data_IF_687510343723
#
_entry.id   IF_687510343723
#
_cell.length_a   1.000
_cell.length_b   1.000
_cell.length_c   1.000
_cell.angle_alpha   90.00
_cell.angle_beta   90.00
_cell.angle_gamma   90.00
#
_symmetry.space_group_name_H-M   'P 1'
#
loop_
_entity.id
_entity.type
_entity.pdbx_description
1 polymer ?
#
# COMPACT_ATOMS: atom_id res chain seq x y z
N UNK A 1 -8.12 -5.48 6.61
CA UNK A 1 -7.79 -4.67 7.82
C UNK A 1 -8.48 -3.45 7.92
N UNK A 2 -7.87 -2.39 7.16
CA UNK A 2 -7.78 -1.08 7.09
C UNK A 2 -9.38 -0.58 6.83
N UNK A 3 -10.25 -1.54 5.55
CA UNK A 3 -11.46 -1.29 5.41
C UNK A 3 -12.57 -1.66 6.35
N UNK A 4 -12.06 -2.75 7.53
CA UNK A 4 -13.32 -2.75 8.75
C UNK A 4 -12.80 -2.30 9.57
N UNK A 5 -11.48 -1.79 9.89
CA UNK A 5 -11.60 -0.77 11.02
C UNK A 5 -12.41 0.63 10.35
N UNK A 6 -12.30 0.89 9.46
CA UNK A 6 -13.14 2.72 8.93
C UNK A 6 -14.33 1.92 8.75
N UNK A 7 -14.73 0.60 8.60
CA UNK A 7 -16.31 0.37 9.07
C UNK A 7 -17.11 0.53 10.65
N UNK A 8 -15.78 -0.37 11.37
CA UNK A 8 -16.11 0.06 12.86
C UNK A 8 -16.53 1.37 13.44
N UNK A 9 -15.13 2.53 13.11
CA UNK A 9 -15.03 3.76 13.09
C UNK A 9 -16.33 4.22 12.97
N UNK A 10 -16.79 4.10 12.22
CA UNK A 10 -18.08 4.67 11.65
C UNK A 10 -19.68 3.96 12.28
N UNK A 11 -19.62 3.44 13.12
CA UNK A 11 -20.47 2.86 14.50
C UNK A 11 -21.15 1.92 13.98
N UNK A 12 -21.02 1.04 13.09
CA UNK A 12 -21.50 -0.26 12.78
C UNK A 12 -21.66 -0.95 11.39
N UNK A 13 -21.59 -2.34 11.75
CA UNK A 13 -21.36 -3.45 9.75
C UNK A 13 -23.19 -2.79 9.15
N UNK A 14 -22.97 -1.64 8.83
CA UNK A 14 -24.25 -1.53 7.46
C UNK A 14 -23.54 -1.36 6.36
N UNK A 15 -24.22 -1.80 5.12
CA UNK A 15 -23.79 -2.16 3.72
C UNK A 15 -23.39 -0.76 3.30
N UNK A 16 -23.97 0.39 3.60
CA UNK A 16 -23.86 1.68 3.38
C UNK A 16 -22.36 2.16 3.63
N UNK A 17 -21.84 2.40 4.60
CA UNK A 17 -20.35 2.16 5.24
C UNK A 17 -19.48 1.65 4.61
N UNK A 18 -20.08 0.22 4.32
CA UNK A 18 -19.05 -0.36 3.83
C UNK A 18 -18.85 -0.23 2.09
N UNK A 19 -19.65 0.20 1.57
CA UNK A 19 -19.93 0.77 -0.02
C UNK A 19 -18.80 2.27 -0.09
N UNK A 20 -19.02 2.91 1.35
CA UNK A 20 -18.24 4.37 1.22
C UNK A 20 -17.06 3.89 1.67
N UNK A 21 -16.16 3.26 2.38
CA UNK A 21 -14.54 2.76 2.53
C UNK A 21 -14.94 1.99 1.31
N UNK A 22 -15.03 1.01 0.82
CA UNK A 22 -14.38 0.90 -0.47
C UNK A 22 -14.40 1.75 -1.87
N UNK A 23 -15.51 2.66 -2.04
CA UNK A 23 -15.36 3.52 -3.19
C UNK A 23 -14.02 4.41 -2.68
N UNK A 24 -13.70 4.99 -1.26
CA UNK A 24 -12.68 5.00 -0.99
C UNK A 24 -11.22 4.65 -1.39
N UNK A 25 -11.45 3.40 -1.15
CA UNK A 25 -9.97 2.56 -1.30
C UNK A 25 -9.62 2.12 -2.88
N UNK A 26 -10.73 1.60 -3.74
CA UNK A 26 -10.68 0.68 -4.87
C UNK A 26 -10.50 2.26 -6.19
N UNK A 27 -10.75 3.43 -6.18
CA UNK A 27 -9.93 4.31 -6.79
C UNK A 27 -8.38 5.02 -6.77
N UNK A 28 -7.98 5.14 -6.05
CA UNK A 28 -6.53 4.97 -5.86
C UNK A 28 -5.72 3.61 -6.52
N UNK A 29 -6.41 2.81 -6.02
CA UNK A 29 -5.84 1.27 -6.65
C UNK A 29 -6.29 1.21 -7.89
N UNK A 30 -6.86 1.75 -8.58
CA UNK A 30 -7.30 1.29 -10.09
C UNK A 30 -6.67 2.62 -10.60
N UNK A 31 -6.30 3.92 -10.61
CA UNK A 31 -5.37 5.34 -10.89
C UNK A 31 -3.63 4.08 -10.65
N UNK A 32 -3.73 3.13 -9.25
CA UNK A 32 -1.97 2.98 -9.61
C UNK A 32 -1.73 1.57 -10.57
N UNK A 33 -2.75 0.88 -10.65
CA UNK A 33 -2.61 -0.53 -11.83
C UNK A 33 -2.93 0.41 -12.87
N UNK A 34 -3.40 1.59 -13.53
CA UNK A 34 -3.61 1.64 -14.68
C UNK A 34 -2.28 2.60 -15.03
N UNK A 35 -1.48 3.27 -14.00
CA UNK A 35 -0.45 3.90 -14.59
C UNK A 35 1.24 2.37 -14.39
N UNK A 36 0.56 1.65 -13.73
CA UNK A 36 1.78 0.36 -13.42
C UNK A 36 1.84 -0.66 -15.24
N UNK A 37 -0.23 -0.93 -15.57
CA UNK A 37 -0.04 -1.48 -16.64
C UNK A 37 0.42 -0.47 -17.85
N UNK A 38 0.05 0.94 -17.77
CA UNK A 38 0.63 2.20 -18.93
C UNK A 38 2.34 1.51 -19.08
N UNK A 39 2.89 1.82 -17.87
CA UNK A 39 4.46 1.64 -17.97
C UNK A 39 4.83 0.59 -18.67
N UNK A 40 4.35 -0.61 -17.97
CA UNK A 40 4.47 -1.94 -18.82
C UNK A 40 4.50 -2.26 -20.22
N UNK A 41 3.08 -1.25 -20.65
CA UNK A 41 3.02 -1.37 -21.68
C UNK A 41 4.03 -0.65 -22.84
N UNK A 42 4.52 0.50 -22.18
CA UNK A 42 5.77 1.37 -22.97
C UNK A 42 6.66 0.36 -22.98
N UNK A 43 6.99 -0.46 -21.77
CA UNK A 43 8.54 -1.21 -21.93
C UNK A 43 8.12 -2.29 -23.13
N UNK A 44 7.00 -2.53 -23.98
CA UNK A 44 7.15 -3.15 -24.83
C UNK A 44 7.77 -3.23 -26.30
N UNK A 45 7.95 -1.35 -25.97
CA UNK A 45 8.95 -0.58 -27.35
C UNK A 45 10.03 -1.31 -27.47
N UNK A 46 11.04 -1.33 -26.05
CA UNK A 46 12.59 -1.76 -25.97
C UNK A 46 12.80 -3.03 -26.67
N UNK A 47 14.02 -2.36 -27.85
CA UNK A 47 14.63 -3.92 -28.63
C UNK A 47 15.20 -4.70 -27.89
N UNK A 48 15.40 -4.68 -26.39
CA UNK A 48 16.10 -5.73 -25.60
C UNK A 48 15.11 -7.11 -25.06
N UNK A 49 15.60 -8.21 -25.59
CA UNK A 49 14.40 -9.09 -25.29
C UNK A 49 13.97 -9.41 -23.75
N UNK A 50 15.26 -9.93 -23.34
CA UNK A 50 15.09 -9.77 -21.73
C UNK A 50 13.62 -8.33 -21.37
N UNK A 51 13.87 -7.42 -21.67
CA UNK A 51 13.18 -6.03 -20.96
C UNK A 51 11.79 -6.30 -21.40
N UNK A 52 11.30 -6.65 -22.76
CA UNK A 52 9.97 -6.32 -23.34
C UNK A 52 9.32 -7.84 -23.04
N UNK A 53 10.10 -9.23 -22.93
CA UNK A 53 9.15 -9.94 -22.36
C UNK A 53 9.23 -10.12 -21.06
N UNK A 54 9.88 -9.40 -20.23
CA UNK A 54 9.17 -9.43 -18.71
C UNK A 54 8.43 -8.19 -18.65
N UNK A 55 8.39 -7.25 -19.58
CA UNK A 55 7.29 -6.24 -19.13
C UNK A 55 5.95 -6.82 -19.52
N UNK A 56 5.74 -8.04 -20.76
CA UNK A 56 4.79 -8.25 -21.41
C UNK A 56 4.44 -9.01 -19.98
N UNK A 57 5.07 -10.18 -19.29
CA UNK A 57 4.38 -11.19 -18.27
C UNK A 57 3.98 -9.97 -17.07
N UNK A 58 4.41 -9.15 -17.00
CA UNK A 58 4.07 -8.02 -15.81
C UNK A 58 2.71 -7.52 -16.52
N UNK A 59 2.78 -6.89 -17.31
CA UNK A 59 1.49 -6.33 -17.92
C UNK A 59 0.37 -7.22 -17.94
N UNK A 60 0.08 -8.54 -17.94
CA UNK A 60 -0.90 -9.47 -17.90
C UNK A 60 -0.78 -9.93 -16.60
N UNK A 61 0.61 -9.64 -15.80
CA UNK A 61 -0.09 -9.84 -14.36
C UNK A 61 -0.80 -9.03 -13.43
N UNK A 62 -0.30 -7.58 -13.93
CA UNK A 62 -0.87 -6.27 -13.58
C UNK A 62 -2.60 -6.67 -13.12
N UNK A 63 -2.89 -6.85 -14.48
CA UNK A 63 -4.20 -6.47 -15.24
C UNK A 63 -4.87 -7.51 -14.68
N UNK A 64 -4.86 -8.89 -14.26
CA UNK A 64 -4.92 -10.27 -13.78
C UNK A 64 -5.26 -9.51 -12.47
N UNK A 65 -4.27 -9.33 -11.77
CA UNK A 65 -4.13 -8.63 -10.18
C UNK A 65 -5.62 -7.44 -9.73
N UNK A 66 -5.39 -6.63 -10.96
CA UNK A 66 -6.32 -5.37 -10.98
C UNK A 66 -7.73 -6.49 -10.76
N UNK A 67 -8.37 -7.30 -11.77
CA UNK A 67 -9.62 -7.34 -12.02
C UNK A 67 -9.77 -8.52 -10.77
N UNK A 68 -8.71 -9.39 -10.25
CA UNK A 68 -9.27 -10.03 -8.88
C UNK A 68 -8.91 -9.30 -7.61
N UNK A 69 -8.49 -7.75 -7.68
CA UNK A 69 -8.22 -7.01 -6.23
C UNK A 69 -9.94 -6.52 -6.90
N UNK A 70 -10.48 -5.91 -8.05
CA UNK A 70 -12.00 -5.22 -8.09
C UNK A 70 -13.13 -5.86 -7.61
N UNK A 71 -12.90 -7.43 -7.91
CA UNK A 71 -13.95 -8.38 -7.75
C UNK A 71 -13.76 -9.48 -6.52
N UNK A 72 -13.08 -9.69 -6.18
CA UNK A 72 -12.57 -11.04 -5.40
C UNK A 72 -12.50 -10.66 -3.76
N UNK A 73 -11.69 -9.23 -3.81
CA UNK A 73 -11.22 -8.51 -2.53
C UNK A 73 -12.84 -7.78 -1.83
N UNK A 74 -13.39 -7.45 -2.51
CA UNK A 74 -14.96 -6.47 -2.39
C UNK A 74 -15.43 -8.20 -1.82
N UNK A 75 -15.56 -9.11 -2.29
CA UNK A 75 -16.49 -10.20 -2.15
C UNK A 75 -15.93 -10.69 -0.81
N UNK A 76 -14.91 -11.03 -0.25
CA UNK A 76 -14.28 -11.20 0.79
C UNK A 76 -14.32 -10.48 1.90
N UNK A 77 -14.51 -8.88 1.77
CA UNK A 77 -14.23 -7.97 2.61
C UNK A 77 -15.86 -7.76 3.12
N UNK A 78 -17.28 -7.97 2.14
CA UNK A 78 -18.47 -8.16 2.71
C UNK A 78 -18.64 -9.36 3.34
N UNK A 79 -18.43 -10.64 2.74
CA UNK A 79 -18.31 -12.02 3.97
C UNK A 79 -17.58 -11.98 5.42
N UNK A 80 -16.63 -11.19 5.30
CA UNK A 80 -16.16 -10.88 6.21
C UNK A 80 -16.44 -9.94 7.52
N UNK A 81 -16.99 -9.03 6.98
CA UNK A 81 -18.03 -7.88 7.59
C UNK A 81 -19.23 -8.68 8.11
N UNK A 82 -19.76 -9.69 7.43
CA UNK A 82 -21.03 -10.21 7.99
C UNK A 82 -20.90 -11.41 8.99
N UNK A 83 -19.26 -11.92 8.80
CA UNK A 83 -19.16 -12.74 9.62
C UNK A 83 -18.62 -12.25 10.73
N UNK A 84 -17.91 -11.28 10.98
CA UNK A 84 -17.88 -10.42 12.30
C UNK A 84 -19.36 -9.52 12.91
N UNK A 85 -19.95 -9.27 11.96
CA UNK A 85 -21.53 -9.19 12.28
C UNK A 85 -22.18 -10.08 13.27
N UNK A 86 -21.59 -11.54 12.82
CA UNK A 86 -22.40 -12.66 13.73
C UNK A 86 -21.38 -12.65 14.67
N UNK A 87 -20.89 -12.52 15.11
CA UNK A 87 -19.56 -12.96 16.11
C UNK A 87 -18.80 -13.84 16.15
N UNK A 88 -18.60 -14.54 14.69
CA UNK A 88 -17.91 -15.74 15.10
C UNK A 88 -16.59 -15.32 14.84
N UNK A 89 -15.48 -16.75 15.12
CA UNK A 89 -14.24 -16.18 15.50
C UNK A 89 -13.00 -16.69 14.05
N UNK A 90 -12.45 -15.68 13.41
CA UNK A 90 -11.65 -16.01 12.38
C UNK A 90 -11.27 -17.08 12.10
N UNK A 91 -10.70 -17.74 12.69
CA UNK A 91 -10.02 -19.21 12.50
C UNK A 91 -11.08 -20.52 12.47
N UNK A 92 -12.11 -20.49 13.48
CA UNK A 92 -12.72 -21.51 13.92
C UNK A 92 -14.47 -20.86 13.78
N UNK A 93 -14.68 -20.67 12.56
CA UNK A 93 -16.23 -20.28 12.70
C UNK A 93 -17.12 -20.87 13.06
N UNK A 94 -17.37 -21.95 13.40
CA UNK A 94 -18.35 -22.52 14.18
C UNK A 94 -17.98 -22.19 15.67
N UNK A 95 -17.30 -21.71 16.57
CA UNK A 95 -16.96 -20.96 17.77
C UNK A 95 -17.63 -19.57 17.34
N UNK A 96 -19.06 -19.12 17.90
CA UNK A 96 -19.42 -18.03 18.65
C UNK A 96 -18.77 -17.38 19.97
N UNK A 97 -18.11 -16.43 19.36
CA UNK A 97 -17.31 -15.28 20.13
C UNK A 97 -18.65 -14.71 21.59
N UNK A 98 -18.25 -15.49 22.68
CA UNK A 98 -19.22 -15.02 24.07
C UNK A 98 -18.80 -13.64 24.83
N UNK A 99 -17.78 -13.20 23.82
CA UNK A 99 -17.57 -11.49 24.32
C UNK A 99 -17.29 -10.64 23.38
N UNK A 100 -18.60 -10.63 22.26
CA UNK A 100 -18.39 -10.01 21.24
C UNK A 100 -17.10 -8.62 21.80
N UNK A 101 -16.41 -7.95 21.11
CA UNK A 101 -15.38 -7.10 21.46
C UNK A 101 -16.24 -5.75 21.06
N UNK A 102 -16.84 -5.30 22.44
CA UNK A 102 -17.35 -3.94 22.47
C UNK A 102 -17.41 -2.97 21.54
N UNK A 103 -18.00 -1.81 21.04
CA UNK A 103 -17.73 -1.14 20.14
C UNK A 103 -16.76 -0.15 20.05
N UNK A 104 -16.06 0.34 21.51
CA UNK A 104 -15.20 0.67 21.82
C UNK A 104 -14.14 0.41 21.03
N UNK A 105 -13.11 1.06 20.17
CA UNK A 105 -11.92 1.61 19.87
C UNK A 105 -10.92 0.14 20.11
N UNK A 106 -10.78 -0.59 19.50
CA UNK A 106 -9.51 -1.63 18.94
C UNK A 106 -8.67 -0.53 18.30
N UNK A 107 -7.86 1.15 18.73
CA UNK A 107 -7.11 1.75 18.13
C UNK A 107 -6.16 0.41 18.09
N UNK A 108 -5.54 0.01 17.22
CA UNK A 108 -4.23 -0.21 16.31
C UNK A 108 -3.23 -0.20 17.27
N UNK A 109 -2.78 -1.01 18.03
CA UNK A 109 -2.03 -0.14 18.99
C UNK A 109 -0.10 0.19 18.50
N UNK A 110 0.03 -0.21 17.31
CA UNK A 110 1.66 -0.07 16.21
C UNK A 110 0.98 1.32 15.80
N UNK A 111 0.19 1.79 15.39
CA UNK A 111 -0.53 3.02 14.67
C UNK A 111 -0.57 4.27 15.78
N UNK A 112 -1.46 3.73 17.01
CA UNK A 112 -1.26 5.05 17.94
C UNK A 112 -0.17 5.06 18.10
N UNK A 113 0.32 4.15 19.08
CA UNK A 113 1.62 4.11 19.59
C UNK A 113 3.56 4.78 18.89
N UNK A 114 3.28 3.97 17.50
CA UNK A 114 4.57 5.09 16.95
C UNK A 114 4.06 6.39 16.29
N UNK A 115 2.64 6.13 15.62
CA UNK A 115 2.21 7.58 15.06
C UNK A 115 1.97 8.86 15.96
N UNK A 116 1.34 8.32 16.85
CA UNK A 116 1.19 9.59 17.94
C UNK A 116 2.30 10.40 18.65
N UNK A 117 2.95 9.09 19.37
CA UNK A 117 4.04 9.29 20.05
C UNK A 117 5.79 9.83 19.49
N UNK A 118 5.84 9.15 18.71
CA UNK A 118 7.02 10.00 17.53
C UNK A 118 6.62 10.40 16.18
N UNK A 119 6.03 9.77 15.33
CA UNK A 119 5.51 10.92 14.55
C UNK A 119 5.17 12.10 14.31
N UNK A 120 4.11 12.27 15.24
CA UNK A 120 3.47 13.42 14.98
C UNK A 120 4.21 14.63 16.10
N UNK A 121 4.59 14.40 17.17
CA UNK A 121 5.38 15.28 17.58
C UNK A 121 6.74 15.70 17.14
N UNK A 122 7.24 14.96 16.31
CA UNK A 122 8.22 15.48 15.62
C UNK A 122 8.45 15.95 14.45
N UNK A 123 6.99 15.87 13.66
CA UNK A 123 7.13 16.25 12.08
C UNK A 123 6.10 17.00 12.21
N UNK A 124 4.98 16.92 13.38
CA UNK A 124 3.88 18.08 13.56
C UNK A 124 3.89 18.91 14.46
N UNK A 125 4.70 18.82 15.07
CA UNK A 125 4.81 19.41 16.23
C UNK A 125 5.29 21.22 16.39
N UNK A 126 5.21 21.44 17.42
CA UNK A 126 5.66 22.97 17.64
C UNK A 126 6.38 23.98 16.37
N UNK A 127 5.56 24.89 16.16
CA UNK A 127 6.34 25.68 14.99
C UNK A 127 7.92 25.84 14.70
N UNK A 128 8.74 26.11 16.06
CA UNK A 128 9.89 25.85 15.74
C UNK A 128 10.55 24.63 15.53
N UNK A 129 9.95 22.92 16.29
CA UNK A 129 10.10 21.85 15.62
C UNK A 129 10.10 21.41 14.35
N UNK A 130 8.71 21.65 14.46
CA UNK A 130 8.39 21.10 12.76
C UNK A 130 9.17 22.26 11.50
N UNK A 131 9.33 23.61 11.45
CA UNK A 131 10.64 24.25 10.65
C UNK A 131 11.96 23.42 10.88
N UNK A 132 12.49 23.44 11.95
CA UNK A 132 13.67 22.42 12.04
C UNK A 132 13.70 20.75 11.53
N UNK A 133 12.46 20.07 11.32
CA UNK A 133 12.45 18.47 11.19
C UNK A 133 12.11 18.72 9.42
N UNK A 134 11.25 19.90 9.18
CA UNK A 134 11.13 19.83 7.51
C UNK A 134 12.03 20.37 6.81
N UNK A 135 12.71 21.53 7.24
CA UNK A 135 14.14 21.69 6.71
C UNK A 135 15.23 21.19 6.52
N UNK A 136 15.26 20.13 7.42
CA UNK A 136 16.52 18.86 8.09
C UNK A 136 15.89 18.06 6.44
N UNK A 137 14.80 17.32 6.50
CA UNK A 137 13.82 16.71 5.12
C UNK A 137 14.16 17.00 3.98
N UNK A 138 14.02 18.02 3.88
CA UNK A 138 13.72 19.19 2.84
C UNK A 138 15.55 18.87 2.07
N UNK A 139 16.43 19.55 2.90
CA UNK A 139 17.81 19.25 2.79
C UNK A 139 18.71 18.12 2.79
N UNK A 140 18.00 17.15 3.37
CA UNK A 140 18.36 15.43 3.20
C UNK A 140 18.05 15.14 1.69
N UNK A 141 16.96 15.56 1.60
CA UNK A 141 16.01 14.99 -0.39
C UNK A 141 17.12 15.99 -1.13
N UNK A 142 17.50 17.02 -1.07
CA UNK A 142 18.18 17.95 -1.68
C UNK A 142 19.68 17.49 -1.77
N UNK A 143 20.52 17.23 -1.22
CA UNK A 143 21.52 16.01 -0.83
C UNK A 143 21.51 14.84 -1.88
N UNK A 144 20.57 13.76 -1.25
CA UNK A 144 20.52 12.67 -1.90
C UNK A 144 20.27 12.76 -3.01
N UNK A 145 19.44 13.79 -4.03
CA UNK A 145 18.85 13.81 -5.04
C UNK A 145 19.95 14.92 -6.43
N UNK A 146 20.68 15.33 -5.33
CA UNK A 146 22.41 15.70 -5.77
C UNK A 146 23.29 14.89 -5.88
N UNK A 147 23.44 13.93 -4.97
CA UNK A 147 24.13 12.89 -4.86
C UNK A 147 23.51 11.32 -6.25
N UNK A 148 22.57 11.41 -6.67
CA UNK A 148 22.10 10.75 -7.38
C UNK A 148 21.86 10.88 -8.78
N UNK A 149 22.01 12.77 -8.76
CA UNK A 149 22.90 13.19 -10.30
C UNK A 149 24.09 12.97 -10.70
N UNK A 150 25.07 13.26 -9.56
CA UNK A 150 26.43 12.58 -9.41
C UNK A 150 26.58 11.44 -9.97
N UNK A 151 25.98 10.39 -9.39
CA UNK A 151 26.53 9.03 -9.47
C UNK A 151 25.64 8.58 -10.76
N UNK A 152 24.48 9.05 -11.97
CA UNK A 152 24.64 9.15 -12.85
C UNK A 152 25.39 9.09 -13.66
N UNK A 153 26.32 10.18 -13.83
CA UNK A 153 27.31 10.86 -14.41
C UNK A 153 28.99 9.84 -14.34
N UNK A 154 28.67 8.94 -12.92
CA UNK A 154 29.91 7.97 -13.16
C UNK A 154 29.51 6.82 -13.43
N UNK A 155 28.68 6.27 -14.05
CA UNK A 155 27.86 5.03 -14.45
C UNK A 155 28.71 4.45 -15.36
N UNK A 156 29.36 3.49 -15.44
CA UNK A 156 29.78 2.62 -16.55
C UNK A 156 28.77 1.50 -17.12
N UNK A 157 29.15 2.19 -18.36
CA UNK A 157 28.17 1.59 -19.55
C UNK A 157 28.48 0.08 -20.25
N UNK A 158 27.46 -1.12 -19.35
CA UNK A 158 28.07 -2.30 -20.00
C UNK A 158 27.84 -3.42 -19.02
N UNK A 159 28.06 -4.76 -19.46
CA UNK A 159 27.58 -5.34 -18.49
C UNK A 159 29.06 -6.19 -18.49
N UNK A 160 29.51 -6.61 -17.38
CA UNK A 160 31.55 -7.01 -17.37
C UNK A 160 30.81 -8.74 -17.45
N UNK A 161 31.50 -8.84 -18.40
CA UNK A 161 31.75 -11.10 -18.41
C UNK A 161 31.76 -11.28 -16.96
N UNK A 162 32.60 -11.46 -16.19
CA UNK A 162 32.54 -11.29 -14.63
C UNK A 162 31.13 -11.69 -14.10
N UNK A 163 29.96 -10.60 -14.55
CA UNK A 163 28.67 -10.66 -13.81
C UNK A 163 27.77 -11.72 -14.41
N UNK A 164 27.93 -12.66 -15.01
CA UNK A 164 27.71 -13.68 -15.50
C UNK A 164 27.83 -15.10 -15.38
N UNK A 165 29.40 -15.01 -13.99
CA UNK A 165 29.99 -16.21 -13.60
C UNK A 165 29.28 -16.50 -11.93
N UNK A 166 28.76 -16.89 -11.64
CA UNK A 166 28.74 -17.43 -10.57
C UNK A 166 29.74 -17.57 -9.47
N UNK A 167 29.93 -16.44 -8.24
CA UNK A 167 31.03 -16.68 -7.94
C UNK A 167 30.97 -17.77 -6.76
#
# INVERSE_FOLDING_TARGET
YIVLLSIKKQGGYREHHYLKAMKEVIVPVTMTSLVNACMFAMMNISDIPAVYLSAQCALYSVILLYLAIITCFPAYCYLDMKRQAAGRKDVFFCLKQENAPSEGKAEDFRNTFLYDKFYKPLVLGSARTRMFTHTLIMLGTVALFGVGIYGITEREVGLGLEDFFPS
#
